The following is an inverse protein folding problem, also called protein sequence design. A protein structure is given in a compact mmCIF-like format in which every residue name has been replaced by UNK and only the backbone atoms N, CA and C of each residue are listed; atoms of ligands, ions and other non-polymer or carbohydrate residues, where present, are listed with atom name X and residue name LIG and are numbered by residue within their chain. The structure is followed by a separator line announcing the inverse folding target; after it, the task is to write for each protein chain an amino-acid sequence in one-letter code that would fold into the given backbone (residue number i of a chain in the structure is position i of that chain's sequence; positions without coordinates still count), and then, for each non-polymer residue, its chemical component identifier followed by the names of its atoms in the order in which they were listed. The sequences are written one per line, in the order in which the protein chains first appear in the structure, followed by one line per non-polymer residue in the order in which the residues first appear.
data_IF_361493804262
#
_entry.id   IF_361493804262
#
_cell.length_a   1.000
_cell.length_b   1.000
_cell.length_c   1.000
_cell.angle_alpha   90.00
_cell.angle_beta   90.00
_cell.angle_gamma   90.00
#
_symmetry.space_group_name_H-M   'P 1'
#
loop_
_entity.id
_entity.type
_entity.pdbx_description
1 polymer ?
#
# COMPACT_ATOMS: atom_id res chain seq x y z
N UNK A 1 -16.55 -68.44 8.69
CA UNK A 1 -16.56 -67.89 10.13
C UNK A 1 -15.63 -66.21 9.78
N UNK A 2 -15.76 -65.26 9.87
CA UNK A 2 -16.32 -64.25 10.77
C UNK A 2 -14.80 -63.79 11.02
N UNK A 3 -14.03 -62.80 11.23
CA UNK A 3 -14.73 -61.31 11.61
C UNK A 3 -13.37 -60.36 10.55
N UNK A 4 -14.19 -59.18 10.39
CA UNK A 4 -13.20 -57.97 9.51
C UNK A 4 -12.99 -57.35 10.71
N UNK A 5 -11.64 -56.99 11.35
CA UNK A 5 -11.32 -55.65 12.15
C UNK A 5 -10.49 -54.73 11.23
N UNK A 6 -10.68 -53.72 10.85
CA UNK A 6 -10.68 -52.25 10.21
C UNK A 6 -10.15 -51.25 11.62
N UNK A 7 -8.88 -51.34 11.28
CA UNK A 7 -8.28 -50.07 12.48
C UNK A 7 -8.48 -48.84 12.26
N UNK A 8 -9.64 -48.40 13.09
CA UNK A 8 -9.97 -47.19 12.13
C UNK A 8 -9.28 -46.03 12.89
N UNK A 9 -8.29 -45.10 12.72
CA UNK A 9 -7.82 -44.53 13.29
C UNK A 9 -8.56 -43.08 13.89
N UNK A 10 -9.19 -43.10 15.33
CA UNK A 10 -10.29 -42.04 15.40
C UNK A 10 -9.22 -40.74 15.81
N UNK A 11 -9.09 -39.56 14.80
CA UNK A 11 -8.89 -38.79 14.69
C UNK A 11 -9.50 -38.02 16.25
N UNK A 12 -8.98 -38.24 17.45
CA UNK A 12 -9.81 -37.10 18.31
C UNK A 12 -9.15 -35.41 18.37
N UNK A 13 -9.76 -34.88 17.05
CA UNK A 13 -9.63 -33.76 17.19
C UNK A 13 -10.32 -33.12 19.09
N UNK A 14 -9.59 -32.68 19.71
CA UNK A 14 -9.83 -32.08 20.75
C UNK A 14 -10.37 -30.04 20.03
N UNK A 15 -11.74 -29.77 20.07
CA UNK A 15 -11.62 -28.45 19.87
C UNK A 15 -10.93 -27.66 21.39
N UNK A 16 -9.72 -27.35 20.73
CA UNK A 16 -9.23 -26.20 22.45
C UNK A 16 -9.98 -24.84 21.78
N UNK A 17 -11.01 -24.56 22.66
CA UNK A 17 -11.62 -23.53 22.40
C UNK A 17 -10.45 -22.34 23.18
N UNK A 18 -10.21 -21.91 22.17
CA UNK A 18 -9.31 -20.58 22.54
C UNK A 18 -10.86 -19.22 22.92
N UNK A 19 -11.00 -19.26 23.66
CA UNK A 19 -12.15 -18.38 23.75
C UNK A 19 -11.60 -16.29 22.84
N UNK A 20 -12.43 -16.43 22.06
CA UNK A 20 -12.48 -15.70 21.25
C UNK A 20 -12.61 -14.14 22.17
N UNK A 21 -11.73 -13.15 22.24
CA UNK A 21 -12.22 -11.84 22.68
C UNK A 21 -13.96 -11.64 22.52
N UNK A 22 -14.77 -11.40 23.08
CA UNK A 22 -15.95 -11.13 22.91
C UNK A 22 -15.94 -9.07 22.31
N UNK A 23 -15.83 -9.41 21.00
CA UNK A 23 -16.02 -8.11 20.41
C UNK A 23 -16.93 -7.37 20.27
N UNK A 24 -16.66 -5.31 20.85
CA UNK A 24 -17.35 -4.65 21.91
C UNK A 24 -18.84 -4.69 20.75
N UNK A 25 -19.51 -4.09 20.67
CA UNK A 25 -21.09 -3.53 20.47
C UNK A 25 -20.38 -1.91 19.01
N UNK A 26 -20.05 -1.27 20.04
CA UNK A 26 -19.26 -0.36 19.43
C UNK A 26 -18.16 -0.64 18.35
N UNK A 27 -17.08 -1.33 18.62
CA UNK A 27 -16.30 -1.91 17.43
C UNK A 27 -17.38 -2.45 16.31
N UNK A 28 -18.11 -3.04 16.43
CA UNK A 28 -18.93 -3.87 15.57
C UNK A 28 -20.06 -2.54 14.53
N UNK A 29 -20.45 -1.78 15.40
CA UNK A 29 -21.31 -0.62 14.69
C UNK A 29 -20.61 0.27 14.00
N UNK A 30 -18.83 0.61 14.42
CA UNK A 30 -17.99 1.58 13.84
C UNK A 30 -17.93 0.93 12.49
N UNK A 31 -17.82 -0.64 12.45
CA UNK A 31 -17.63 -1.45 11.12
C UNK A 31 -18.71 -2.00 10.12
N UNK A 32 -19.56 -1.85 11.03
CA UNK A 32 -20.70 -1.78 10.00
C UNK A 32 -21.08 -0.47 9.15
N UNK A 33 -21.23 0.93 9.89
CA UNK A 33 -21.21 2.21 9.13
C UNK A 33 -19.31 2.20 8.49
N UNK A 34 -18.32 1.67 8.55
CA UNK A 34 -17.54 1.96 7.91
C UNK A 34 -17.87 1.16 6.32
N UNK A 35 -17.95 -0.34 6.80
CA UNK A 35 -18.99 -1.25 5.59
C UNK A 35 -19.65 -0.28 4.81
N UNK A 36 -21.27 0.13 5.46
CA UNK A 36 -21.66 0.38 4.68
C UNK A 36 -21.16 1.74 3.69
N UNK A 37 -20.42 2.60 4.51
CA UNK A 37 -19.55 4.05 3.17
C UNK A 37 -18.73 3.49 2.20
N UNK A 38 -18.29 2.18 2.85
CA UNK A 38 -17.64 1.54 1.81
C UNK A 38 -18.63 1.23 0.08
N UNK A 39 -19.61 0.32 0.55
CA UNK A 39 -20.46 0.03 -0.47
C UNK A 39 -21.11 1.10 -1.18
N UNK A 40 -21.80 2.01 -0.83
CA UNK A 40 -21.92 3.37 -1.07
C UNK A 40 -20.99 4.09 -1.90
N UNK A 41 -19.88 3.79 -2.15
CA UNK A 41 -18.59 4.33 -2.60
C UNK A 41 -18.42 3.40 -3.91
N UNK A 42 -18.78 1.78 -3.42
CA UNK A 42 -18.79 1.37 -4.46
C UNK A 42 -19.66 1.23 -5.83
N UNK A 43 -20.96 1.20 -4.90
CA UNK A 43 -21.69 1.52 -5.72
C UNK A 43 -22.03 2.67 -6.55
N UNK A 44 -21.65 3.97 -6.15
CA UNK A 44 -20.85 5.46 -6.87
C UNK A 44 -20.03 4.98 -7.85
N UNK A 45 -18.76 4.10 -7.99
CA UNK A 45 -18.10 4.11 -8.99
C UNK A 45 -18.31 2.95 -9.84
N UNK A 46 -19.34 1.43 -9.41
CA UNK A 46 -20.07 1.20 -10.48
C UNK A 46 -21.05 1.54 -11.22
N UNK A 47 -21.30 2.42 -11.17
CA UNK A 47 -22.41 3.35 -12.29
C UNK A 47 -21.31 3.91 -12.79
N UNK A 48 -20.25 4.25 -12.39
CA UNK A 48 -19.56 5.15 -13.44
C UNK A 48 -18.60 4.14 -14.24
N UNK A 49 -18.30 3.01 -13.78
CA UNK A 49 -17.77 1.64 -14.83
C UNK A 49 -18.62 1.53 -15.85
N UNK A 50 -19.65 1.14 -16.00
CA UNK A 50 -21.02 0.71 -16.59
C UNK A 50 -21.22 1.69 -17.76
N UNK A 51 -20.44 2.84 -17.32
CA UNK A 51 -20.72 3.84 -18.82
C UNK A 51 -19.58 3.70 -19.38
N UNK A 52 -18.44 3.27 -19.30
CA UNK A 52 -17.39 3.22 -19.64
C UNK A 52 -16.87 2.14 -21.21
N UNK A 53 -17.84 1.02 -20.99
CA UNK A 53 -17.70 -0.65 -21.71
C UNK A 53 -18.29 0.08 -22.74
N UNK A 54 -19.04 0.74 -23.73
CA UNK A 54 -19.58 0.65 -24.45
C UNK A 54 -18.66 1.24 -26.36
N UNK A 55 -17.78 -0.05 -26.99
CA UNK A 55 -17.86 0.46 -27.89
C UNK A 55 -16.20 -0.17 -28.52
N UNK A 56 -16.28 -1.58 -28.61
CA UNK A 56 -14.88 -2.06 -29.59
C UNK A 56 -15.11 -2.61 -30.55
N UNK A 57 -16.32 -1.91 -31.42
CA UNK A 57 -16.07 -2.63 -32.72
C UNK A 57 -15.68 -1.12 -33.57
N UNK A 58 -14.87 -1.60 -34.45
CA UNK A 58 -14.83 -0.28 -35.70
C UNK A 58 -15.93 -0.43 -36.49
N UNK A 59 -16.26 1.60 -36.49
CA UNK A 59 -17.33 2.11 -37.37
C UNK A 59 -17.74 1.41 -38.40
N UNK A 60 -18.85 1.16 -38.99
CA UNK A 60 -18.61 1.67 -40.88
C UNK A 60 -19.21 2.89 -40.96
N UNK A 61 -18.29 2.87 -41.80
CA UNK A 61 -18.37 4.86 -42.21
C UNK A 61 -18.27 4.78 -43.39
N UNK A 62 -19.43 6.11 -44.37
CA UNK A 62 -18.91 6.88 -45.64
C UNK A 62 -19.13 8.30 -45.95
N UNK A 63 -18.19 8.96 -45.81
CA UNK A 63 -17.06 9.02 -46.95
C UNK A 63 -16.23 7.93 -45.93
N UNK A 64 -15.18 6.95 -45.95
CA UNK A 64 -14.01 6.24 -45.70
C UNK A 64 -13.00 6.93 -46.82
N UNK A 65 -11.60 6.02 -45.86
CA UNK A 65 -10.37 5.94 -46.64
C UNK A 65 -10.04 4.74 -46.36
N UNK A 66 -9.34 3.81 -47.48
CA UNK A 66 -8.92 2.51 -47.39
C UNK A 66 -7.07 2.68 -46.56
N UNK A 67 -7.16 2.73 -45.77
CA UNK A 67 -6.06 2.35 -44.85
C UNK A 67 -5.17 1.48 -44.65
N UNK A 68 -4.08 1.34 -45.47
CA UNK A 68 -3.25 0.45 -45.41
C UNK A 68 -2.18 -0.01 -44.59
N UNK A 69 -1.66 1.15 -44.25
CA UNK A 69 -0.66 1.47 -42.94
C UNK A 69 -1.22 2.38 -42.23
N UNK A 70 -0.40 2.25 -40.87
CA UNK A 70 -0.79 3.75 -39.94
C UNK A 70 0.71 3.41 -39.21
N UNK A 71 1.24 4.76 -39.05
CA UNK A 71 2.13 4.94 -38.33
C UNK A 71 1.99 5.92 -37.13
N UNK A 72 2.99 5.63 -36.12
CA UNK A 72 3.10 6.43 -34.60
C UNK A 72 4.67 6.91 -34.61
N UNK A 73 4.93 7.96 -35.48
CA UNK A 73 6.01 8.90 -34.77
C UNK A 73 5.74 9.57 -33.75
N UNK A 74 7.02 9.58 -32.88
CA UNK A 74 7.48 10.26 -31.52
C UNK A 74 7.67 9.58 -30.53
N UNK A 75 6.91 8.06 -30.23
CA UNK A 75 7.11 7.35 -29.15
C UNK A 75 8.12 6.61 -29.00
N UNK A 76 8.67 7.22 -27.84
CA UNK A 76 10.13 6.42 -26.79
C UNK A 76 9.48 5.27 -26.34
N UNK A 77 8.32 5.89 -25.25
CA UNK A 77 8.19 5.00 -24.02
C UNK A 77 7.25 3.70 -24.22
N UNK A 78 6.17 3.69 -25.10
CA UNK A 78 5.56 2.24 -25.18
C UNK A 78 6.61 0.95 -26.17
N UNK A 79 6.04 -0.02 -26.01
CA UNK A 79 7.40 -0.82 -27.01
C UNK A 79 5.98 -1.30 -27.72
N UNK A 80 6.92 -1.76 -28.85
CA UNK A 80 6.56 -1.44 -30.13
C UNK A 80 5.09 -2.56 -30.19
N UNK A 81 5.35 -3.87 -29.35
CA UNK A 81 4.51 -4.71 -29.68
C UNK A 81 2.99 -4.13 -29.42
N UNK A 82 3.48 -3.42 -27.88
CA UNK A 82 2.09 -2.87 -27.22
C UNK A 82 1.16 -1.96 -28.53
N UNK A 83 2.02 -1.27 -29.30
CA UNK A 83 1.51 -0.59 -30.54
C UNK A 83 0.76 -0.91 -31.42
N UNK A 84 1.68 -2.31 -31.63
CA UNK A 84 1.38 -3.05 -33.16
C UNK A 84 0.07 -3.98 -32.63
N UNK A 85 -0.19 -4.27 -31.59
CA UNK A 85 -1.70 -4.73 -30.97
C UNK A 85 -2.76 -4.01 -31.32
N UNK A 86 -2.68 -2.81 -30.82
CA UNK A 86 -3.95 -1.48 -30.93
C UNK A 86 -3.70 -1.10 -32.45
N UNK A 87 -3.15 -1.16 -33.61
CA UNK A 87 -2.91 -0.92 -34.83
C UNK A 87 -3.57 -1.82 -35.90
N UNK A 88 -2.97 -3.01 -35.62
CA UNK A 88 -2.84 -4.26 -36.69
C UNK A 88 -4.43 -4.40 -36.67
N UNK A 89 -5.65 -4.07 -36.00
CA UNK A 89 -6.92 -4.56 -36.00
C UNK A 89 -7.38 -2.90 -36.79
N UNK A 90 -6.99 -1.90 -37.24
CA UNK A 90 -7.31 -1.10 -38.18
C UNK A 90 -6.77 -1.04 -40.01
N UNK A 91 -5.77 -1.55 -40.22
CA UNK A 91 -5.02 -2.15 -40.98
C UNK A 91 -5.47 -2.81 -42.13
N UNK A 92 -5.55 -2.52 -43.25
CA UNK A 92 -6.76 -2.70 -44.60
C UNK A 92 -8.15 -2.43 -44.22
N UNK A 93 -8.18 -1.70 -43.33
CA UNK A 93 -9.55 -1.51 -43.32
C UNK A 93 -9.71 -0.03 -43.93
N UNK A 94 -11.14 0.42 -44.67
CA UNK A 94 -11.88 1.94 -44.47
C UNK A 94 -12.47 2.95 -43.53
N UNK A 95 -11.37 3.56 -43.00
CA UNK A 95 -11.60 4.28 -42.09
C UNK A 95 -12.13 5.60 -42.56
N UNK A 96 -13.35 6.15 -41.77
CA UNK A 96 -13.87 7.34 -41.68
C UNK A 96 -13.39 8.15 -40.42
N UNK A 97 -14.12 9.56 -39.90
CA UNK A 97 -13.99 10.38 -38.81
C UNK A 97 -14.01 9.21 -37.79
N UNK A 98 -14.92 8.98 -37.34
CA UNK A 98 -15.14 8.25 -36.11
C UNK A 98 -13.82 7.03 -35.89
N UNK A 99 -14.00 6.36 -36.97
CA UNK A 99 -12.87 4.94 -36.59
C UNK A 99 -11.48 5.16 -36.44
N UNK A 100 -10.99 6.67 -37.60
CA UNK A 100 -9.39 7.44 -36.96
C UNK A 100 -9.59 7.86 -35.47
N UNK A 101 -10.14 8.71 -35.10
CA UNK A 101 -10.75 9.34 -34.20
C UNK A 101 -10.74 8.08 -32.69
N UNK A 102 -11.59 7.14 -33.12
CA UNK A 102 -11.14 5.51 -32.01
C UNK A 102 -10.21 5.00 -31.72
N UNK A 103 -9.77 4.95 -33.25
CA UNK A 103 -7.74 4.54 -32.87
C UNK A 103 -6.69 5.34 -32.25
N UNK A 104 -7.17 6.25 -32.55
CA UNK A 104 -6.65 8.00 -31.87
C UNK A 104 -6.77 7.79 -29.85
N UNK A 105 -7.64 7.72 -30.26
CA UNK A 105 -8.16 7.56 -28.51
C UNK A 105 -7.41 5.98 -27.47
N UNK A 106 -7.43 4.68 -28.63
CA UNK A 106 -6.83 4.08 -28.21
C UNK A 106 -5.35 3.91 -28.34
N UNK A 107 -4.85 4.91 -28.87
CA UNK A 107 -3.35 4.65 -28.29
C UNK A 107 -3.23 5.80 -27.65
N UNK A 108 -3.72 7.04 -27.09
CA UNK A 108 -4.04 8.37 -26.12
C UNK A 108 -4.18 7.46 -24.99
N UNK A 109 -5.52 6.40 -24.72
CA UNK A 109 -5.55 5.44 -23.81
C UNK A 109 -4.40 4.54 -23.19
N UNK A 110 -3.35 3.55 -24.54
CA UNK A 110 -2.58 3.25 -23.91
C UNK A 110 -1.04 3.80 -23.47
N UNK A 111 -1.19 4.85 -23.55
CA UNK A 111 -0.15 6.60 -22.64
C UNK A 111 -0.77 6.14 -21.33
N UNK A 112 -2.15 6.57 -20.87
CA UNK A 112 -2.61 6.63 -20.06
C UNK A 112 -2.38 5.55 -18.98
N UNK A 113 -2.79 4.16 -19.47
CA UNK A 113 -2.70 2.91 -18.91
C UNK A 113 -1.54 2.46 -18.29
N UNK A 114 -0.61 3.01 -18.79
CA UNK A 114 1.17 2.79 -18.70
C UNK A 114 1.45 3.85 -17.60
N UNK A 115 0.26 5.03 -17.26
CA UNK A 115 1.12 5.86 -16.30
C UNK A 115 1.32 7.28 -16.81
N UNK A 116 1.29 7.63 -18.07
CA UNK A 116 1.70 8.60 -18.89
C UNK A 116 0.73 9.42 -19.45
N UNK A 117 0.01 10.44 -17.91
CA UNK A 117 -0.78 10.91 -18.46
C UNK A 117 -0.85 12.09 -18.58
N UNK A 118 0.38 12.71 -19.31
CA UNK A 118 0.30 14.06 -20.05
C UNK A 118 1.01 13.95 -21.37
N UNK A 119 0.74 12.68 -21.81
CA UNK A 119 1.34 12.73 -23.40
C UNK A 119 0.09 12.14 -24.22
N UNK A 120 0.07 12.71 -25.46
CA UNK A 120 -1.18 12.80 -26.23
C UNK A 120 -0.91 12.50 -27.56
N UNK A 121 -1.51 12.06 -28.02
CA UNK A 121 -1.78 11.64 -29.56
C UNK A 121 -2.35 12.51 -30.18
N UNK A 122 -1.88 13.23 -32.01
CA UNK A 122 -3.06 13.97 -32.51
C UNK A 122 -2.12 13.78 -34.06
N UNK A 123 -3.08 13.80 -34.85
CA UNK A 123 -3.27 13.91 -36.27
C UNK A 123 -2.86 14.69 -36.68
N UNK A 124 -1.65 15.05 -37.52
CA UNK A 124 -1.42 16.10 -38.24
C UNK A 124 -1.88 16.27 -39.52
N UNK A 125 -2.24 17.13 -40.55
CA UNK A 125 -2.62 17.36 -41.60
C UNK A 125 -1.80 16.09 -42.52
N UNK A 126 -2.45 15.62 -43.41
CA UNK A 126 -1.92 14.60 -44.24
C UNK A 126 -2.84 14.83 -45.11
N UNK A 127 -2.25 13.60 -46.24
CA UNK A 127 -3.47 12.96 -47.39
C UNK A 127 -3.45 11.45 -47.14
N UNK A 128 -4.68 11.14 -47.21
CA UNK A 128 -4.93 9.55 -46.99
C UNK A 128 -5.08 9.61 -48.16
N UNK A 129 -4.95 9.91 -49.49
CA UNK A 129 -5.12 8.78 -50.84
C UNK A 129 -3.88 8.20 -50.45
N UNK A 130 -2.94 8.18 -50.49
CA UNK A 130 -1.66 7.47 -50.22
C UNK A 130 -2.01 5.92 -49.45
N UNK A 131 -2.96 5.91 -48.48
CA UNK A 131 -3.18 4.71 -47.61
C UNK A 131 -2.72 4.95 -46.53
N UNK A 132 -1.85 5.61 -46.42
CA UNK A 132 -0.91 6.07 -44.65
C UNK A 132 -1.74 6.96 -43.91
N UNK A 133 -1.99 5.98 -42.59
CA UNK A 133 -2.69 7.17 -41.69
C UNK A 133 -1.02 7.25 -40.35
N UNK A 134 -1.04 8.40 -40.58
CA UNK A 134 0.34 9.00 -39.70
C UNK A 134 -0.21 10.07 -38.46
N UNK A 135 0.01 9.03 -37.54
CA UNK A 135 -0.25 9.89 -36.13
C UNK A 135 1.30 10.16 -35.08
N UNK A 136 1.42 11.28 -35.06
CA UNK A 136 2.42 12.17 -33.59
C UNK A 136 2.35 11.84 -32.34
N UNK A 137 2.89 11.89 -31.38
CA UNK A 137 2.41 11.46 -30.17
C UNK A 137 3.67 12.43 -29.44
N UNK A 138 3.18 13.43 -28.62
CA UNK A 138 3.89 14.05 -27.96
C UNK A 138 3.99 13.56 -26.38
N UNK A 139 5.10 13.17 -26.20
CA UNK A 139 5.45 12.36 -24.44
C UNK A 139 5.83 13.26 -23.96
N UNK A 140 5.33 13.53 -22.45
CA UNK A 140 4.96 14.41 -21.50
C UNK A 140 5.97 14.57 -20.98
N UNK A 141 6.61 15.39 -20.52
CA UNK A 141 7.90 15.45 -19.70
C UNK A 141 7.91 16.47 -18.48
N UNK A 142 8.57 16.24 -17.63
CA UNK A 142 8.82 16.79 -16.21
C UNK A 142 9.91 18.13 -16.25
N UNK A 143 8.92 19.48 -16.34
CA UNK A 143 9.87 20.40 -16.00
C UNK A 143 10.42 20.73 -14.83
N UNK A 144 9.30 21.18 -13.58
CA UNK A 144 10.24 20.95 -12.84
C UNK A 144 8.89 20.35 -11.68
N UNK A 145 9.64 20.08 -10.21
CA UNK A 145 8.71 20.03 -9.20
C UNK A 145 9.12 20.87 -8.02
N UNK A 146 7.87 21.16 -7.46
CA UNK A 146 7.99 22.00 -6.11
C UNK A 146 7.08 21.52 -4.79
N UNK A 147 7.16 21.72 -3.77
CA UNK A 147 5.96 21.94 -2.73
C UNK A 147 6.09 22.50 -2.16
N UNK A 148 4.68 23.16 -1.78
CA UNK A 148 4.39 24.24 -1.01
C UNK A 148 5.37 25.75 -1.47
N UNK A 149 6.17 26.28 -1.05
CA UNK A 149 7.13 27.69 -1.18
C UNK A 149 8.36 26.75 -1.37
N UNK A 150 8.56 25.95 -1.49
CA UNK A 150 10.06 25.38 -1.83
C UNK A 150 11.20 25.50 -1.07
N UNK A 151 10.55 25.89 0.18
CA UNK A 151 11.92 25.89 1.23
C UNK A 151 12.68 25.13 1.76
N UNK A 152 13.86 24.70 2.55
CA UNK A 152 14.76 24.00 2.22
C UNK A 152 14.09 22.82 3.43
N UNK A 153 13.10 22.68 4.16
CA UNK A 153 12.64 21.99 4.87
C UNK A 153 11.58 20.94 3.53
N UNK A 154 10.77 21.94 3.11
CA UNK A 154 9.87 21.21 1.62
C UNK A 154 10.93 20.33 0.94
N UNK A 155 11.97 20.63 0.56
CA UNK A 155 12.91 20.11 -0.56
C UNK A 155 14.02 18.86 0.14
N UNK A 156 13.61 18.71 1.06
CA UNK A 156 14.35 17.61 1.83
C UNK A 156 13.00 16.61 2.35
N UNK A 157 11.60 17.20 2.59
CA UNK A 157 10.27 16.14 2.72
C UNK A 157 10.35 15.24 1.47
N UNK A 158 10.69 16.50 0.17
CA UNK A 158 10.53 16.03 -0.88
C UNK A 158 11.48 14.67 -1.18
N UNK A 159 12.54 14.75 -1.35
CA UNK A 159 14.07 14.12 -1.57
C UNK A 159 13.85 12.96 -1.21
N UNK A 160 13.29 12.87 0.11
CA UNK A 160 12.96 11.51 0.84
C UNK A 160 11.72 10.81 0.54
N UNK A 161 10.77 11.23 -0.12
CA UNK A 161 9.32 10.58 -0.47
C UNK A 161 9.61 10.40 -2.15
N UNK A 162 10.06 11.03 -2.50
CA UNK A 162 9.89 11.06 -4.00
C UNK A 162 10.91 10.29 -4.97
N UNK A 163 10.53 9.10 -5.78
CA UNK A 163 11.29 8.15 -6.22
C UNK A 163 12.23 8.82 -6.95
N UNK A 164 13.60 8.73 -7.21
CA UNK A 164 14.73 8.91 -8.42
C UNK A 164 13.46 8.96 -9.59
N UNK A 165 13.51 10.04 -10.50
CA UNK A 165 13.05 10.15 -11.74
C UNK A 165 13.87 9.08 -12.65
N UNK A 166 13.23 8.47 -13.57
CA UNK A 166 13.19 7.61 -14.92
C UNK A 166 13.81 8.62 -16.02
N UNK A 167 14.60 9.63 -16.43
CA UNK A 167 14.79 10.15 -17.18
C UNK A 167 13.41 11.76 -16.48
N UNK A 168 13.20 11.81 -18.14
CA UNK A 168 12.49 13.21 -17.83
C UNK A 168 11.12 12.97 -17.83
N UNK A 169 10.79 11.76 -18.08
CA UNK A 169 8.85 11.76 -18.48
C UNK A 169 8.32 11.46 -17.24
N UNK A 170 6.88 11.48 -17.05
CA UNK A 170 6.37 12.29 -15.93
C UNK A 170 5.36 11.15 -15.66
N UNK A 171 5.89 10.12 -14.86
CA UNK A 171 5.06 8.52 -14.82
C UNK A 171 4.46 9.27 -13.46
N UNK A 172 2.89 8.81 -13.38
CA UNK A 172 1.97 9.08 -12.27
C UNK A 172 2.02 8.54 -11.14
N UNK A 173 2.94 6.86 -11.77
CA UNK A 173 2.53 6.04 -10.11
C UNK A 173 3.65 6.71 -9.46
N UNK A 174 4.98 7.02 -9.87
CA UNK A 174 5.96 7.53 -9.49
C UNK A 174 5.36 8.50 -8.69
N UNK A 175 5.13 9.93 -9.07
CA UNK A 175 4.44 10.67 -7.96
C UNK A 175 3.69 10.88 -6.84
N UNK A 176 2.50 9.58 -7.19
CA UNK A 176 1.42 9.62 -6.43
C UNK A 176 2.44 8.27 -5.26
N UNK A 177 3.08 7.62 -5.43
CA UNK A 177 4.30 6.91 -4.33
C UNK A 177 4.95 7.96 -3.89
N UNK A 178 5.17 9.10 -4.13
CA UNK A 178 5.96 9.88 -2.97
C UNK A 178 4.57 10.88 -2.89
N UNK A 179 3.82 10.55 -2.96
CA UNK A 179 2.52 11.62 -2.06
C UNK A 179 1.55 11.24 -0.99
N UNK A 180 2.34 9.83 -1.49
CA UNK A 180 1.62 8.21 -0.19
C UNK A 180 2.59 8.75 0.84
N UNK A 181 4.18 8.64 0.79
CA UNK A 181 5.13 9.00 1.10
C UNK A 181 5.07 10.29 2.38
N UNK A 182 4.69 11.56 1.93
CA UNK A 182 4.06 12.51 2.72
C UNK A 182 3.14 12.41 2.96
N UNK A 183 2.37 11.67 2.74
CA UNK A 183 0.82 11.87 3.59
C UNK A 183 0.88 10.66 4.41
N UNK A 184 1.83 9.43 4.27
CA UNK A 184 2.28 8.87 5.74
C UNK A 184 2.22 9.27 6.93
N UNK A 185 2.58 10.62 7.34
CA UNK A 185 2.15 11.17 8.66
C UNK A 185 0.99 11.79 8.86
N UNK A 186 0.04 11.52 9.40
CA UNK A 186 -1.08 11.99 9.44
C UNK A 186 -1.47 13.43 9.82
N UNK A 187 -0.25 14.13 10.25
CA UNK A 187 -0.64 15.48 10.04
C UNK A 187 -0.23 15.80 8.52
N UNK A 188 0.01 15.70 7.62
CA UNK A 188 0.23 15.69 5.83
C UNK A 188 -0.94 15.56 5.47
N UNK A 189 -1.43 16.45 4.75
CA UNK A 189 -2.28 16.56 3.24
C UNK A 189 -1.65 16.83 2.32
N UNK A 190 -1.05 16.54 1.44
CA UNK A 190 -0.35 16.73 0.49
C UNK A 190 -1.54 16.23 -0.81
N UNK A 191 -1.72 16.99 -1.86
CA UNK A 191 -2.18 17.08 -3.33
C UNK A 191 -1.37 18.00 -3.94
N UNK A 192 -1.12 16.52 -4.89
CA UNK A 192 -0.69 17.62 -6.40
C UNK A 192 -1.50 18.37 -6.95
N UNK A 193 -1.16 19.23 -7.71
CA UNK A 193 -1.95 19.94 -9.12
C UNK A 193 -0.42 19.98 -10.12
N UNK A 194 -0.67 19.56 -11.56
CA UNK A 194 -0.38 19.39 -12.48
C UNK A 194 -0.53 21.08 -13.05
N UNK A 195 0.56 21.75 -13.36
CA UNK A 195 0.64 23.39 -14.23
C UNK A 195 1.00 23.01 -15.23
N UNK A 196 0.43 23.73 -16.73
CA UNK A 196 1.39 23.74 -18.07
C UNK A 196 2.84 23.97 -17.71
N UNK A 197 4.00 23.49 -18.29
CA UNK A 197 5.15 24.02 -18.33
C UNK A 197 5.62 24.80 -19.15
N UNK A 198 6.83 25.88 -19.73
CA UNK A 198 7.28 26.53 -20.54
C UNK A 198 7.19 25.86 -22.16
N UNK A 199 7.37 24.87 -22.28
CA UNK A 199 7.96 23.86 -23.26
C UNK A 199 6.74 22.61 -23.84
N UNK A 200 6.10 23.02 -25.13
CA UNK A 200 5.55 22.14 -25.17
C UNK A 200 5.54 20.72 -24.84
N UNK A 201 4.74 19.75 -24.19
CA UNK A 201 4.40 19.15 -23.74
C UNK A 201 5.60 19.15 -22.44
N UNK A 202 5.59 20.12 -21.76
CA UNK A 202 6.34 19.93 -20.70
C UNK A 202 5.49 20.34 -19.22
N UNK A 203 5.68 19.49 -18.44
CA UNK A 203 4.15 19.90 -17.26
C UNK A 203 5.14 20.20 -15.53
N UNK A 204 4.64 21.36 -15.34
CA UNK A 204 5.09 21.61 -13.74
C UNK A 204 4.30 20.68 -12.73
N UNK A 205 4.96 20.06 -11.89
CA UNK A 205 4.06 19.80 -10.58
C UNK A 205 4.45 20.36 -9.48
N UNK A 206 3.53 21.12 -8.75
CA UNK A 206 3.21 21.36 -7.44
C UNK A 206 2.11 20.67 -6.65
N UNK A 207 3.18 20.04 -5.36
CA UNK A 207 3.01 19.40 -4.34
C UNK A 207 1.98 20.14 -3.29
N UNK A 208 0.45 20.88 -2.93
CA UNK A 208 0.46 21.44 -2.17
C UNK A 208 0.20 20.51 -0.66
N UNK A 209 1.08 20.49 0.45
CA UNK A 209 0.57 19.72 1.62
C UNK A 209 0.92 20.71 2.96
N UNK A 210 -0.65 21.09 3.47
CA UNK A 210 -0.74 21.50 4.61
C UNK A 210 -0.90 20.44 5.76
N UNK A 211 -0.38 21.09 6.74
CA UNK A 211 0.42 20.52 7.64
C UNK A 211 -0.79 21.17 8.76
N UNK A 212 -1.09 20.12 9.71
CA UNK A 212 -2.21 19.83 10.92
C UNK A 212 -0.84 19.57 12.23
N UNK A 213 -1.48 19.64 13.21
CA UNK A 213 -0.72 19.28 14.21
C UNK A 213 0.29 18.04 14.44
N UNK A 214 1.25 18.49 14.29
CA UNK A 214 2.45 16.99 14.14
C UNK A 214 2.86 16.68 15.02
N UNK A 215 2.05 17.50 16.39
CA UNK A 215 2.12 16.42 17.67
C UNK A 215 0.74 16.29 18.35
N UNK A 216 0.38 15.01 18.67
CA UNK A 216 -1.17 14.66 19.25
C UNK A 216 -0.94 13.58 20.41
N UNK A 217 -1.80 13.67 21.39
CA UNK A 217 -1.73 12.93 22.21
C UNK A 217 -2.90 12.52 22.80
N UNK A 218 -3.17 11.06 23.31
CA UNK A 218 -4.95 10.24 23.64
C UNK A 218 -4.40 10.06 25.12
N UNK A 219 -5.20 10.55 26.02
CA UNK A 219 -5.68 9.74 27.44
C UNK A 219 -6.42 8.82 26.92
N UNK A 220 -7.10 7.49 27.44
CA UNK A 220 -8.14 6.35 27.49
C UNK A 220 -8.18 5.74 29.12
N UNK A 221 -9.16 5.70 29.42
CA UNK A 221 -9.54 4.66 30.31
C UNK A 221 -10.69 3.46 30.09
N UNK A 222 -10.60 2.34 30.34
CA UNK A 222 -11.70 1.77 29.86
C UNK A 222 -11.65 0.34 30.93
N UNK A 223 -13.03 -0.56 31.04
CA UNK A 223 -12.58 -1.52 31.81
C UNK A 223 -11.87 -2.98 30.73
N UNK A 224 -11.85 -3.35 29.77
CA UNK A 224 -11.62 -4.18 29.13
C UNK A 224 -10.30 -4.99 29.21
N UNK A 225 -9.68 -4.90 30.12
CA UNK A 225 -8.71 -5.89 30.91
C UNK A 225 -9.10 -7.31 31.74
N UNK A 226 -8.06 -8.08 31.87
CA UNK A 226 -8.72 -9.05 32.00
C UNK A 226 -8.95 -9.41 33.83
N UNK A 227 -10.00 -10.66 33.97
CA UNK A 227 -10.32 -10.54 35.55
C UNK A 227 -8.92 -10.80 36.19
N UNK A 228 -7.96 -11.74 35.86
CA UNK A 228 -6.88 -12.08 36.32
C UNK A 228 -6.03 -10.67 36.70
N UNK A 229 -5.66 -10.17 35.70
CA UNK A 229 -4.67 -9.08 35.41
C UNK A 229 -5.20 -7.63 36.23
N UNK A 230 -6.08 -7.30 36.34
CA UNK A 230 -6.67 -6.22 36.52
C UNK A 230 -7.77 -6.06 35.20
N UNK A 231 -9.44 -5.28 35.60
CA UNK A 231 -9.70 -4.85 34.31
C UNK A 231 -10.17 -3.64 34.07
N UNK A 232 -9.29 -2.64 34.96
CA UNK A 232 -9.34 -1.46 34.52
C UNK A 232 -8.32 -1.06 33.97
N UNK A 233 -8.17 -0.55 32.69
CA UNK A 233 -6.75 -0.30 32.02
C UNK A 233 -6.77 1.15 31.64
N UNK A 234 -5.52 1.77 31.68
CA UNK A 234 -5.15 3.66 31.45
C UNK A 234 -4.05 3.29 29.84
N UNK A 235 -4.79 4.01 29.33
CA UNK A 235 -4.09 4.03 27.66
C UNK A 235 -3.23 5.46 27.31
N UNK A 236 -2.12 5.66 27.47
CA UNK A 236 -1.84 7.03 27.05
C UNK A 236 -0.75 6.85 25.87
N UNK A 237 -1.17 7.34 24.83
CA UNK A 237 -0.30 7.49 23.20
C UNK A 237 -0.06 9.05 23.33
N UNK A 238 1.06 9.14 22.68
CA UNK A 238 1.49 10.66 22.18
C UNK A 238 2.39 9.92 20.85
N UNK A 239 2.11 10.79 19.50
CA UNK A 239 2.39 10.43 18.15
C UNK A 239 3.05 11.86 18.02
N UNK A 240 4.30 11.99 17.34
CA UNK A 240 4.90 13.01 16.93
C UNK A 240 5.48 12.70 15.32
N UNK A 241 4.73 13.43 14.28
CA UNK A 241 5.12 13.72 12.95
C UNK A 241 6.03 14.37 12.67
N UNK A 242 7.05 14.07 11.48
CA UNK A 242 8.09 15.24 10.98
C UNK A 242 9.00 15.48 11.72
N UNK A 243 9.53 15.12 12.97
CA UNK A 243 10.67 15.37 14.00
C UNK A 243 11.61 15.57 13.01
N UNK A 244 12.13 14.92 12.19
CA UNK A 244 12.87 14.98 11.80
C UNK A 244 13.42 15.77 10.26
N UNK A 245 12.03 16.15 10.24
CA UNK A 245 11.97 17.18 8.95
C UNK A 245 11.76 15.96 6.93
N UNK A 246 11.61 14.24 7.40
CA UNK A 246 11.70 13.86 6.42
C UNK A 246 10.62 12.99 6.60
N UNK A 247 8.90 13.03 6.77
CA UNK A 247 7.90 12.86 6.99
C UNK A 247 8.30 11.24 7.79
N UNK A 248 8.97 11.47 9.08
CA UNK A 248 9.14 10.49 9.90
C UNK A 248 7.72 10.78 10.72
N UNK A 249 7.46 9.24 11.35
CA UNK A 249 6.85 9.32 12.46
C UNK A 249 7.33 8.66 13.95
N UNK A 250 6.83 9.31 15.06
CA UNK A 250 7.25 8.39 16.00
C UNK A 250 5.64 8.02 16.91
N UNK A 251 5.94 6.74 17.76
CA UNK A 251 4.64 7.07 18.33
C UNK A 251 5.18 6.21 19.80
N UNK A 252 4.50 6.81 20.84
CA UNK A 252 4.59 6.29 22.00
C UNK A 252 3.22 5.67 22.79
N UNK A 253 3.37 4.46 23.27
CA UNK A 253 1.97 3.97 23.77
C UNK A 253 2.34 3.22 25.17
N UNK A 254 1.80 3.84 26.01
CA UNK A 254 1.92 3.03 27.59
C UNK A 254 0.14 2.27 27.82
N UNK A 255 0.48 1.42 28.14
CA UNK A 255 -0.77 0.70 28.70
C UNK A 255 -0.33 0.07 29.93
N UNK A 256 -1.31 0.78 31.41
CA UNK A 256 -1.11 0.29 32.62
C UNK A 256 -2.59 -0.67 33.02
N UNK A 257 -2.19 -1.58 33.80
CA UNK A 257 -3.70 -2.47 34.40
C UNK A 257 -2.98 -2.18 35.73
N UNK A 258 -3.85 -3.42 36.53
CA UNK A 258 -3.35 -3.26 38.48
C UNK A 258 -2.21 -4.38 38.40
N UNK A 259 -2.00 -5.27 36.98
CA UNK A 259 -0.90 -6.27 37.38
C UNK A 259 0.00 -6.69 36.25
N UNK A 260 -0.69 -5.29 35.15
CA UNK A 260 0.26 -5.61 33.79
C UNK A 260 0.25 -4.08 33.25
N UNK A 261 1.92 -4.00 32.96
CA UNK A 261 1.72 -3.08 31.85
C UNK A 261 2.97 -3.12 30.73
N UNK A 262 2.34 -2.15 29.70
CA UNK A 262 2.91 -2.30 28.85
C UNK A 262 3.43 -0.75 28.31
N UNK A 263 4.91 -0.84 27.31
CA UNK A 263 5.25 0.09 26.86
C UNK A 263 6.35 -0.20 25.24
N UNK A 264 5.59 1.06 24.46
CA UNK A 264 5.64 0.88 23.20
C UNK A 264 6.07 1.72 22.21
N UNK A 265 7.14 1.94 21.75
CA UNK A 265 7.83 3.09 20.82
C UNK A 265 8.04 2.37 19.44
N UNK A 266 7.37 3.32 18.40
CA UNK A 266 7.28 2.69 17.26
C UNK A 266 7.99 4.15 16.33
N UNK A 267 8.96 4.16 15.42
CA UNK A 267 9.54 5.17 14.65
C UNK A 267 9.23 4.82 13.25
N UNK A 268 8.73 5.64 12.16
CA UNK A 268 9.03 4.82 10.61
C UNK A 268 9.17 6.15 9.65
N UNK A 269 10.37 5.92 8.79
CA UNK A 269 10.59 7.09 7.96
C UNK A 269 10.70 6.50 6.45
N UNK A 270 10.06 7.22 5.25
CA UNK A 270 10.07 6.70 4.06
C UNK A 270 11.49 7.04 3.63
N UNK A 271 12.05 6.36 2.47
CA UNK A 271 12.73 6.54 1.42
C UNK A 271 12.58 6.12 -0.05
N UNK A 272 12.18 7.05 -0.68
CA UNK A 272 11.62 6.84 -2.40
C UNK A 272 10.51 5.42 -2.08
N UNK A 273 10.24 4.80 -2.42
CA UNK A 273 10.00 3.04 -2.92
C UNK A 273 10.13 2.27 -1.52
N UNK A 274 11.18 2.96 -0.88
CA UNK A 274 11.11 2.12 0.56
C UNK A 274 10.54 2.80 1.78
N UNK A 275 10.25 1.82 2.42
CA UNK A 275 9.43 2.38 4.18
C UNK A 275 10.58 1.53 5.03
N UNK A 276 10.99 2.29 6.00
CA UNK A 276 11.80 1.49 6.92
C UNK A 276 10.88 1.86 8.71
N UNK A 277 10.70 0.93 9.25
CA UNK A 277 10.11 0.30 10.98
C UNK A 277 11.09 0.34 11.71
N UNK A 278 11.11 0.91 12.96
CA UNK A 278 11.48 0.73 14.27
C UNK A 278 10.48 0.56 14.94
N UNK A 279 10.09 -0.61 15.85
CA UNK A 279 9.62 -0.85 16.76
C UNK A 279 10.09 -1.83 18.04
N UNK A 280 9.99 -1.00 19.19
CA UNK A 280 10.57 -1.60 20.67
C UNK A 280 9.56 -1.15 21.31
N UNK A 281 8.89 -2.98 22.06
CA UNK A 281 8.04 -2.93 22.95
C UNK A 281 8.72 -3.50 24.22
N UNK A 282 7.94 -2.90 25.15
CA UNK A 282 8.47 -4.06 26.44
C UNK A 282 7.09 -4.34 27.50
N UNK A 283 7.00 -5.40 27.96
CA UNK A 283 5.62 -5.57 28.79
C UNK A 283 5.92 -6.71 29.91
N UNK A 284 5.20 -6.47 30.83
CA UNK A 284 5.20 -7.09 32.22
C UNK A 284 3.54 -7.46 32.44
N UNK A 285 3.61 -8.96 32.75
CA UNK A 285 2.63 -9.38 33.95
C UNK A 285 2.84 -10.00 35.29
N UNK A 286 1.99 -9.63 35.74
CA UNK A 286 1.76 -10.55 37.38
C UNK A 286 0.58 -11.89 37.50
N UNK A 287 0.10 -12.61 37.41
CA UNK A 287 -0.42 -13.77 37.59
C UNK A 287 -0.39 -14.21 38.88
N UNK A 288 -1.34 -14.57 39.41
CA UNK A 288 -1.67 -15.36 40.79
C UNK A 288 -2.19 -16.44 40.23
N UNK A 289 -1.86 -17.31 40.15
CA UNK A 289 -2.26 -19.17 39.48
C UNK A 289 -2.72 -19.33 41.32
N UNK A 290 -3.80 -20.70 41.39
CA UNK A 290 -4.34 -21.18 42.57
C UNK A 290 -3.53 -22.00 43.40
N UNK A 291 -3.47 -21.85 44.53
CA UNK A 291 -2.74 -21.84 45.81
C UNK A 291 -1.82 -20.59 46.24
N UNK A 292 -1.86 -19.80 45.76
CA UNK A 292 -1.74 -18.35 45.91
C UNK A 292 0.01 -18.04 45.25
N UNK A 293 -0.29 -18.69 44.39
CA UNK A 293 1.12 -18.56 43.52
C UNK A 293 1.66 -17.65 42.44
N UNK A 294 2.55 -17.03 42.82
CA UNK A 294 3.27 -16.08 42.05
C UNK A 294 3.97 -16.24 40.84
N UNK A 295 3.03 -15.79 39.23
CA UNK A 295 3.49 -16.06 37.58
C UNK A 295 3.92 -14.45 37.56
N UNK A 296 5.24 -14.50 37.59
CA UNK A 296 5.81 -13.29 36.76
C UNK A 296 6.34 -13.44 35.40
N UNK A 297 6.36 -12.54 34.94
CA UNK A 297 6.98 -12.69 33.29
C UNK A 297 6.98 -11.23 32.71
N UNK A 298 7.97 -11.36 32.19
CA UNK A 298 8.40 -10.19 30.67
C UNK A 298 8.75 -10.02 30.09
N UNK A 299 8.81 -9.35 28.63
CA UNK A 299 9.00 -9.55 27.80
C UNK A 299 9.40 -8.37 26.44
N UNK A 300 10.80 -8.50 26.51
CA UNK A 300 11.20 -7.51 25.79
C UNK A 300 11.09 -7.71 23.85
N UNK A 301 10.56 -6.98 23.30
CA UNK A 301 10.54 -6.96 21.74
C UNK A 301 11.20 -6.49 20.69
N UNK A 302 12.18 -6.12 19.79
CA UNK A 302 12.44 -4.70 19.31
C UNK A 302 12.55 -5.84 17.88
N UNK A 303 11.44 -5.12 16.97
CA UNK A 303 11.52 -5.68 15.49
C UNK A 303 12.05 -3.83 14.30
N UNK A 304 13.14 -4.72 13.27
CA UNK A 304 13.21 -3.94 12.63
C UNK A 304 12.61 -4.58 11.34
N UNK A 305 11.50 -3.83 10.33
CA UNK A 305 10.90 -3.00 9.04
C UNK A 305 11.66 -2.82 8.11
N UNK A 306 11.04 -3.43 6.76
CA UNK A 306 11.29 -2.71 5.31
C UNK A 306 10.30 -3.11 4.74
N UNK A 307 9.70 -2.15 3.84
CA UNK A 307 8.70 -2.38 2.97
C UNK A 307 9.23 -1.43 1.83
N UNK A 308 9.03 -2.31 0.34
CA UNK A 308 9.81 -1.98 -0.84
C UNK A 308 8.73 -2.25 -1.59
N UNK A 309 8.20 -0.67 -2.49
CA UNK A 309 6.94 -0.87 -3.44
C UNK A 309 7.91 -1.79 -5.08
N UNK A 310 7.27 -2.42 -4.94
CA UNK A 310 7.87 -3.41 -6.04
C UNK A 310 6.98 -2.87 -7.64
N UNK A 311 5.84 -2.80 -7.56
CA UNK A 311 4.69 -2.43 -8.43
C UNK A 311 3.48 -1.51 -7.70
N UNK A 312 3.00 -0.83 -8.69
CA UNK A 312 2.16 0.27 -8.78
C UNK A 312 1.26 0.71 -10.08
N UNK A 313 0.42 0.87 -10.18
CA UNK A 313 -0.82 1.63 -11.44
C UNK A 313 -1.87 2.18 -10.13
N UNK A 314 -2.66 2.74 -11.15
CA UNK A 314 -4.51 3.48 -10.53
C UNK A 314 -5.11 2.51 -9.70
N UNK A 315 -4.98 0.89 -10.08
CA UNK A 315 -5.60 -0.03 -9.45
C UNK A 315 -4.92 -1.25 -8.50
N UNK A 316 -3.74 -1.40 -8.54
CA UNK A 316 -3.15 -2.68 -7.77
C UNK A 316 -1.64 -1.80 -7.14
N UNK A 317 -1.49 -2.20 -6.40
CA UNK A 317 -0.01 -2.25 -5.57
C UNK A 317 0.46 -3.33 -4.68
N UNK A 318 1.94 -3.41 -5.09
CA UNK A 318 2.43 -5.06 -5.00
C UNK A 318 3.63 -4.27 -3.80
N UNK A 319 3.71 -4.94 -2.86
CA UNK A 319 4.97 -4.58 -1.75
C UNK A 319 5.62 -6.02 -1.24
N UNK A 320 6.91 -5.73 -1.21
CA UNK A 320 8.07 -6.75 -0.59
C UNK A 320 8.02 -6.29 0.66
N UNK A 321 8.10 -7.15 1.85
CA UNK A 321 8.19 -6.59 3.07
C UNK A 321 8.83 -7.39 3.66
N UNK A 322 9.91 -7.28 4.79
CA UNK A 322 10.85 -7.71 5.83
C UNK A 322 10.93 -7.09 6.67
N UNK A 323 10.99 -8.04 8.11
CA UNK A 323 10.68 -8.03 9.04
C UNK A 323 11.86 -8.71 9.87
N UNK A 324 12.87 -8.28 10.90
CA UNK A 324 13.97 -8.94 12.11
C UNK A 324 13.07 -8.62 13.12
N UNK A 325 12.92 -9.31 13.95
CA UNK A 325 12.29 -9.32 15.43
C UNK A 325 13.23 -10.23 15.96
N UNK A 326 13.71 -9.73 17.44
CA UNK A 326 14.48 -9.87 18.34
C UNK A 326 13.21 -10.03 19.89
N UNK A 327 13.02 -10.96 20.39
CA UNK A 327 12.01 -11.18 21.23
C UNK A 327 12.86 -11.97 22.33
N UNK A 328 12.66 -11.45 23.63
CA UNK A 328 13.43 -11.79 24.98
C UNK A 328 12.81 -12.18 25.93
N UNK A 329 12.19 -13.29 26.40
CA UNK A 329 10.76 -13.26 27.58
C UNK A 329 11.88 -14.08 28.84
N UNK A 330 11.04 -13.46 29.72
CA UNK A 330 11.41 -14.09 31.13
C UNK A 330 10.48 -14.59 32.04
N UNK A 331 10.63 -15.51 32.85
CA UNK A 331 9.38 -15.96 33.91
C UNK A 331 9.89 -15.99 35.00
N UNK A 332 9.22 -15.91 35.94
CA UNK A 332 9.87 -16.17 37.58
C UNK A 332 8.52 -16.76 37.77
N UNK A 333 8.72 -18.15 38.72
CA UNK A 333 7.57 -18.73 39.49
C UNK A 333 8.25 -18.74 40.62
N UNK A 334 7.17 -18.37 41.92
CA UNK A 334 7.74 -18.33 42.98
C UNK A 334 8.90 -16.94 43.40
N UNK A 335 9.68 -16.13 42.88
CA UNK A 335 10.66 -15.88 42.50
C UNK A 335 11.87 -16.59 41.94
N UNK A 336 11.53 -17.67 41.16
CA UNK A 336 12.52 -18.82 40.65
C UNK A 336 12.50 -18.45 39.55
N UNK A 337 13.24 -18.11 38.41
CA UNK A 337 13.36 -17.88 37.53
C UNK A 337 13.26 -19.28 36.18
N UNK A 338 12.48 -19.39 35.55
CA UNK A 338 12.37 -20.41 34.75
C UNK A 338 13.21 -20.21 33.29
N UNK A 339 13.75 -21.40 32.40
CA UNK A 339 14.44 -21.05 30.87
C UNK A 339 13.93 -19.73 30.46
N UNK A 340 14.80 -19.29 30.03
CA UNK A 340 14.59 -17.58 29.52
C UNK A 340 14.14 -18.05 28.04
N UNK A 341 13.51 -17.52 27.25
CA UNK A 341 13.35 -17.61 25.95
C UNK A 341 13.67 -16.55 24.92
N UNK A 342 15.00 -16.47 24.01
CA UNK A 342 15.18 -15.32 23.34
C UNK A 342 14.70 -16.15 21.55
N UNK A 343 13.71 -15.58 21.16
CA UNK A 343 13.55 -15.87 19.14
C UNK A 343 13.71 -14.63 18.94
N UNK A 344 14.39 -15.23 17.48
CA UNK A 344 14.91 -14.22 16.41
C UNK A 344 14.20 -14.40 15.58
N UNK A 345 13.02 -14.36 15.14
CA UNK A 345 12.66 -14.53 13.74
C UNK A 345 12.66 -13.48 12.44
N UNK A 346 12.89 -14.11 11.18
CA UNK A 346 12.83 -13.33 10.22
C UNK A 346 12.03 -13.52 9.52
N UNK A 347 10.73 -12.58 9.30
CA UNK A 347 10.23 -12.65 8.00
C UNK A 347 10.21 -12.33 6.74
N UNK A 348 9.37 -12.65 5.50
CA UNK A 348 9.60 -12.02 4.21
C UNK A 348 8.04 -12.32 3.64
N UNK A 349 7.39 -11.09 2.83
CA UNK A 349 6.30 -11.30 2.13
C UNK A 349 6.17 -10.47 1.17
N UNK A 350 4.84 -11.32 0.53
CA UNK A 350 4.46 -10.08 -0.80
C UNK A 350 3.07 -9.76 -0.35
N UNK A 351 2.69 -8.39 -0.53
CA UNK A 351 1.22 -7.82 0.21
C UNK A 351 1.06 -7.40 -1.30
N UNK A 352 0.07 -7.84 -2.09
CA UNK A 352 -0.79 -7.24 -2.97
C UNK A 352 -2.02 -6.39 -2.59
N UNK A 353 -2.26 -5.41 -3.07
CA UNK A 353 -3.58 -4.94 -2.91
C UNK A 353 -4.00 -4.30 -4.57
N UNK A 354 -5.18 -4.39 -4.59
CA UNK A 354 -6.10 -4.34 -6.06
C UNK A 354 -7.74 -4.11 -5.42
N UNK A 355 -7.75 -2.31 -6.19
CA UNK A 355 -9.11 -1.76 -6.11
C UNK A 355 -9.85 -2.44 -7.45
N UNK A 356 -11.10 -3.35 -7.08
CA UNK A 356 -11.72 -3.81 -8.54
C UNK A 356 -12.89 -2.74 -8.35
N UNK A 357 -13.93 -2.75 -9.18
CA UNK A 357 -14.80 -1.95 -9.52
C UNK A 357 -16.02 -2.09 -8.81
N UNK A 358 -15.77 -3.31 -8.00
CA UNK A 358 -17.05 -4.04 -6.93
C UNK A 358 -16.24 -4.07 -5.87
N UNK A 359 -15.23 -3.93 -5.23
CA UNK A 359 -14.44 -3.76 -3.85
C UNK A 359 -13.20 -3.68 -4.21
N UNK A 360 -12.58 -3.72 -2.87
CA UNK A 360 -10.83 -3.77 -2.60
C UNK A 360 -10.59 -5.54 -2.16
N UNK A 361 -9.34 -5.93 -2.84
CA UNK A 361 -8.65 -7.12 -2.43
C UNK A 361 -7.22 -6.58 -1.95
N UNK A 362 -7.13 -7.23 -0.54
CA UNK A 362 -5.92 -7.64 -0.08
C UNK A 362 -5.10 -8.97 0.02
N UNK A 363 -4.24 -9.57 -0.35
CA UNK A 363 -3.56 -10.61 0.18
C UNK A 363 -2.43 -10.26 0.10
N UNK A 364 -1.95 -11.35 1.43
CA UNK A 364 -0.25 -10.85 1.95
C UNK A 364 -0.37 -12.46 1.64
N UNK A 365 1.05 -12.82 1.34
CA UNK A 365 1.69 -14.35 1.52
C UNK A 365 3.11 -13.62 1.84
N UNK A 366 3.66 -14.79 2.76
CA UNK A 366 5.05 -14.38 3.47
C UNK A 366 5.10 -15.94 4.32
N UNK A 367 6.72 -15.86 4.37
CA UNK A 367 7.35 -16.88 5.24
C UNK A 367 8.17 -16.53 6.70
N UNK A 368 7.65 -17.04 7.76
CA UNK A 368 8.51 -16.96 8.72
C UNK A 368 9.62 -17.59 9.11
N UNK A 369 11.12 -17.37 9.46
CA UNK A 369 11.67 -18.69 9.74
C UNK A 369 12.68 -17.98 11.17
N UNK A 370 12.54 -18.79 11.71
CA UNK A 370 13.17 -18.68 13.40
C UNK A 370 14.68 -18.94 13.04
N UNK A 371 15.66 -17.48 13.20
CA UNK A 371 17.35 -17.77 12.86
C UNK A 371 17.80 -17.68 14.30
N UNK A 372 19.38 -18.18 14.05
CA UNK A 372 20.21 -18.50 15.53
C UNK A 372 20.97 -17.28 15.89
N UNK A 373 20.52 -15.69 15.45
CA UNK A 373 21.27 -14.70 15.59
C UNK A 373 20.83 -14.15 16.58
N UNK A 374 22.07 -13.42 17.47
CA UNK A 374 21.88 -13.09 18.81
C UNK A 374 21.89 -14.28 19.40
N UNK A 375 22.22 -15.18 19.41
CA UNK A 375 21.90 -16.30 20.22
C UNK A 375 20.70 -16.62 20.52
N UNK A 376 19.89 -16.85 19.57
CA UNK A 376 18.25 -17.13 20.18
C UNK A 376 18.35 -18.75 20.50
N UNK A 377 16.92 -18.85 21.30
CA UNK A 377 17.64 -20.03 22.11
C UNK A 377 17.01 -20.89 20.77
N UNK A 378 18.05 -22.45 21.00
CA UNK A 378 17.38 -23.38 20.27
C UNK A 378 16.33 -24.45 20.59
N UNK A 379 15.15 -24.42 19.64
CA UNK A 379 14.14 -25.73 19.42
C UNK A 379 14.89 -26.43 19.87
N UNK A 380 14.31 -27.44 20.91
CA UNK A 380 14.86 -29.29 21.59
C UNK A 380 14.03 -29.65 20.42
N UNK A 381 13.66 -29.91 18.88
CA UNK A 381 12.27 -30.57 17.77
C UNK A 381 13.70 -31.54 17.40
#
# INVERSE_FOLDING_TARGET
MKIIITLLALFIIMPTYAADPKVDFAEKFLQDELIKRQLELLQKKQVQVEASQKEETIPIESPCFDIKTVQLKGNTLLARDDIEHIIVPYKGQCLGKNGVNQLMAKLTTAYIDHGYITSRVYIPPQDLTTGILEFIVIEGTLENFSINNNSAQDRRKLWWAMPPQSGNYLSIAEIEQGIDQINRVSSANAKMKLWPGRETGATHIQVLNTTQDEFRGNLEWNNEGQASTGKQKIRFGMDADNILGINDTWGFNYIGSKDTNALTLNNSFPFRDWTFSLSHSYSEYLNILPGNTDLFGQSNTSTLGTDYLVYRNGKRKINWSTSLTVRRSERRLLGVELAPQKLVPFRTALNLSENLPWGFYSLETGIVHGTKLFGASKDTS
#
